data_IF_948461125437
#
_entry.id   IF_948461125437
#
_cell.length_a   1.000
_cell.length_b   1.000
_cell.length_c   1.000
_cell.angle_alpha   90.00
_cell.angle_beta   90.00
_cell.angle_gamma   90.00
#
_symmetry.space_group_name_H-M   'P 1'
#
loop_
_entity.id
_entity.type
_entity.pdbx_description
1 polymer ?
#
# COMPACT_ATOMS: atom_id res chain seq x y z
N UNK A 1 -21.14 12.90 5.18
CA UNK A 1 -20.01 12.40 6.65
C UNK A 1 -19.65 11.21 5.61
N UNK A 2 -18.69 10.84 5.30
CA UNK A 2 -17.63 9.33 4.98
C UNK A 2 -17.77 8.59 5.91
N UNK A 3 -17.80 7.43 5.57
CA UNK A 3 -17.93 6.45 6.62
C UNK A 3 -16.30 5.47 5.96
N UNK A 4 -15.68 5.29 6.78
CA UNK A 4 -14.25 4.39 6.59
C UNK A 4 -14.40 3.34 7.06
N UNK A 5 -13.76 1.59 6.82
CA UNK A 5 -13.62 0.27 7.31
C UNK A 5 -12.15 0.15 6.99
N UNK A 6 -11.99 -0.84 7.82
CA UNK A 6 -10.62 -1.33 8.01
C UNK A 6 -10.93 -3.09 7.96
N UNK A 7 -10.92 -3.89 6.84
CA UNK A 7 -11.08 -4.90 6.89
C UNK A 7 -12.96 -5.46 7.34
N UNK A 8 -14.04 -4.58 7.15
CA UNK A 8 -15.32 -4.64 7.34
C UNK A 8 -15.64 -3.83 8.41
N UNK A 9 -14.32 -3.67 9.11
CA UNK A 9 -14.55 -3.12 10.50
C UNK A 9 -15.20 -1.54 10.51
N UNK A 10 -15.73 -0.70 11.19
CA UNK A 10 -15.94 0.78 10.87
C UNK A 10 -14.80 1.51 11.73
N UNK A 11 -14.08 2.71 11.32
CA UNK A 11 -12.60 2.68 12.02
C UNK A 11 -13.09 4.25 11.96
N UNK A 12 -12.45 5.29 12.89
CA UNK A 12 -12.58 6.51 13.67
C UNK A 12 -11.90 7.19 12.03
N UNK A 13 -12.19 8.20 11.76
CA UNK A 13 -11.61 9.44 10.25
C UNK A 13 -10.14 9.50 10.49
N UNK A 14 -10.23 9.94 11.69
CA UNK A 14 -8.85 10.04 11.62
C UNK A 14 -7.62 9.21 11.87
N UNK A 15 -7.99 8.12 12.63
CA UNK A 15 -7.12 6.85 12.60
C UNK A 15 -7.12 6.07 11.33
N UNK A 16 -7.99 6.61 10.52
CA UNK A 16 -7.85 5.59 8.67
C UNK A 16 -6.88 7.16 8.04
N UNK A 17 -7.23 8.14 8.38
CA UNK A 17 -6.58 9.42 7.92
C UNK A 17 -4.97 9.54 7.98
N UNK A 18 -4.23 8.99 9.45
CA UNK A 18 -2.83 8.73 9.42
C UNK A 18 -2.73 7.49 8.71
N UNK A 19 -3.50 6.54 8.65
CA UNK A 19 -2.76 5.94 7.69
C UNK A 19 -2.31 6.23 6.43
N UNK A 20 -3.92 6.10 5.70
CA UNK A 20 -3.96 7.07 4.10
C UNK A 20 -2.93 8.12 3.72
N UNK A 21 -2.55 8.70 4.70
CA UNK A 21 -1.31 10.12 4.73
C UNK A 21 -0.29 9.51 3.99
N UNK A 22 0.33 8.46 5.46
CA UNK A 22 1.62 7.54 5.46
C UNK A 22 1.35 6.79 4.25
N UNK A 23 0.87 6.47 3.76
CA UNK A 23 0.96 5.73 1.81
C UNK A 23 0.71 6.71 1.34
N UNK A 24 0.13 7.85 0.54
CA UNK A 24 0.07 8.52 -0.37
C UNK A 24 1.58 8.77 0.09
N UNK A 25 2.28 9.30 0.90
CA UNK A 25 3.51 9.89 1.33
C UNK A 25 4.67 9.09 0.98
N UNK A 26 4.60 7.53 0.86
CA UNK A 26 5.57 7.12 0.40
C UNK A 26 5.68 7.48 -1.15
N UNK A 27 6.55 7.91 -1.85
CA UNK A 27 6.52 8.43 -2.68
C UNK A 27 7.29 7.00 -3.27
N UNK A 28 7.15 7.08 -4.56
CA UNK A 28 8.01 5.88 -5.10
C UNK A 28 8.79 6.44 -5.84
N UNK A 29 9.97 6.23 -5.06
CA UNK A 29 11.49 6.72 -4.93
C UNK A 29 12.04 6.56 -6.86
N UNK A 30 11.76 5.92 -7.25
CA UNK A 30 11.91 5.70 -8.52
C UNK A 30 11.32 4.84 -9.04
N UNK A 31 10.99 4.51 -10.70
CA UNK A 31 10.13 3.31 -11.62
C UNK A 31 11.47 2.45 -11.82
N UNK A 32 10.98 1.19 -11.36
CA UNK A 32 12.31 0.25 -11.59
C UNK A 32 12.48 0.10 -13.33
N UNK A 33 13.76 0.37 -13.48
CA UNK A 33 14.26 0.34 -15.15
C UNK A 33 13.95 -1.33 -15.50
N UNK A 34 12.83 -1.53 -16.29
CA UNK A 34 12.76 -2.76 -16.80
C UNK A 34 12.15 -3.93 -15.91
N UNK A 35 11.56 -4.90 -16.51
CA UNK A 35 10.72 -6.36 -16.07
C UNK A 35 11.24 -6.57 -14.65
N UNK A 36 11.63 -6.21 -13.24
CA UNK A 36 11.86 -6.86 -12.27
C UNK A 36 11.09 -7.96 -12.22
N UNK A 37 10.66 -9.34 -12.54
CA UNK A 37 10.21 -10.20 -12.30
C UNK A 37 9.51 -10.67 -10.27
N UNK A 38 8.34 -10.62 -10.23
CA UNK A 38 7.88 -10.75 -8.80
C UNK A 38 7.06 -12.38 -8.94
N UNK A 39 7.26 -12.61 -10.11
CA UNK A 39 6.85 -14.49 -9.78
C UNK A 39 7.57 -15.47 -9.06
N UNK A 40 6.82 -15.84 -7.78
CA UNK A 40 6.81 -17.02 -6.57
C UNK A 40 7.22 -15.79 -5.62
N UNK A 41 7.17 -14.36 -5.55
CA UNK A 41 7.50 -13.89 -4.21
C UNK A 41 6.43 -13.32 -3.78
N UNK A 42 6.42 -13.86 -2.76
CA UNK A 42 4.79 -13.56 -1.33
C UNK A 42 4.87 -12.26 -1.01
N UNK A 43 4.07 -11.23 -0.96
CA UNK A 43 4.08 -9.84 -0.51
C UNK A 43 4.55 -9.92 0.65
N UNK A 44 4.91 -8.59 1.56
CA UNK A 44 4.48 -8.86 3.13
C UNK A 44 3.55 -7.99 3.34
N UNK A 45 2.81 -6.97 2.62
CA UNK A 45 1.61 -6.57 2.44
C UNK A 45 0.77 -6.37 1.38
N UNK A 46 -0.21 -6.61 1.54
CA UNK A 46 -1.30 -6.25 0.38
C UNK A 46 -2.32 -5.21 0.92
N UNK A 47 -2.12 -4.39 -0.04
CA UNK A 47 -3.26 -3.29 0.78
C UNK A 47 -4.38 -2.86 -0.62
N UNK A 48 -5.72 -3.07 -0.29
CA UNK A 48 -7.24 -2.76 -1.28
C UNK A 48 -7.61 -2.14 -0.67
N UNK A 49 -8.10 -0.84 -1.80
CA UNK A 49 -8.95 0.49 -1.75
C UNK A 49 -10.36 0.29 -2.30
N UNK A 50 -11.20 0.10 -1.78
CA UNK A 50 -12.81 0.44 -2.06
C UNK A 50 -13.29 1.60 -2.13
N UNK A 51 -12.68 2.60 -3.07
CA UNK A 51 -13.28 3.69 -3.11
C UNK A 51 -14.95 3.72 -3.68
N UNK A 52 -16.04 4.27 -3.31
CA UNK A 52 -17.54 4.11 -2.91
C UNK A 52 -17.73 5.33 -3.93
N UNK A 53 -18.65 5.62 -4.81
CA UNK A 53 -19.53 7.09 -5.02
C UNK A 53 -19.56 7.39 -6.58
N UNK A 54 -19.06 8.87 -6.58
CA UNK A 54 -18.67 9.14 -7.91
C UNK A 54 -16.75 9.23 -8.31
N UNK A 55 -16.23 8.07 -9.45
CA UNK A 55 -15.67 7.88 -9.65
C UNK A 55 -14.97 6.41 -8.57
N UNK A 56 -15.92 5.56 -8.67
CA UNK A 56 -15.67 4.14 -7.98
C UNK A 56 -14.84 3.73 -8.38
N UNK A 57 -14.27 2.98 -7.66
CA UNK A 57 -12.66 2.15 -8.05
C UNK A 57 -12.39 1.84 -7.03
N UNK A 58 -11.27 0.46 -7.67
CA UNK A 58 -11.11 -0.68 -6.85
C UNK A 58 -9.22 -0.25 -7.33
N UNK A 59 -8.58 -0.75 -6.08
CA UNK A 59 -6.97 -0.16 -6.49
C UNK A 59 -6.00 -1.56 -5.55
N UNK A 60 -5.34 -2.18 -5.82
CA UNK A 60 -5.26 -3.21 -5.27
C UNK A 60 -2.86 -2.81 -5.45
N UNK A 61 -2.34 -2.57 -4.48
CA UNK A 61 -1.12 -2.69 -4.17
C UNK A 61 -0.38 -3.65 -3.55
N UNK A 62 0.75 -4.25 -3.66
CA UNK A 62 1.22 -5.22 -3.14
C UNK A 62 2.71 -4.95 -3.12
N UNK A 63 3.22 -4.84 -1.69
CA UNK A 63 4.76 -4.67 -1.07
C UNK A 63 4.83 -5.89 -1.50
N UNK A 64 6.42 -6.10 -2.47
CA UNK A 64 6.90 -7.26 -2.12
C UNK A 64 8.74 -7.14 -2.14
N UNK A 65 9.11 -8.24 -1.28
CA UNK A 65 10.53 -8.26 -0.92
C UNK A 65 11.53 -7.71 -2.21
N UNK A 66 12.35 -7.15 -2.22
CA UNK A 66 13.67 -6.95 -2.93
C UNK A 66 14.94 -6.81 -2.66
N UNK A 67 15.37 -5.37 -2.30
CA UNK A 67 16.47 -5.75 -1.47
C UNK A 67 16.58 -5.13 -0.16
N UNK A 68 17.58 -4.89 0.70
CA UNK A 68 17.80 -4.59 2.03
C UNK A 68 17.57 -3.21 2.37
N UNK A 69 17.15 -1.99 0.97
CA UNK A 69 17.11 -1.05 1.26
C UNK A 69 15.28 -0.18 0.82
N UNK A 70 15.07 -1.43 -0.49
CA UNK A 70 13.88 -1.35 -1.14
C UNK A 70 13.09 -2.14 -0.99
N UNK A 71 11.58 -1.86 -1.04
CA UNK A 71 10.27 -3.49 -1.96
C UNK A 71 10.20 -2.84 -2.83
N UNK A 72 9.47 -3.76 -3.88
CA UNK A 72 8.51 -3.29 -5.31
C UNK A 72 7.43 -3.19 -5.05
N UNK A 73 6.32 -2.02 -5.59
CA UNK A 73 5.42 -2.30 -5.53
C UNK A 73 4.80 -2.09 -6.67
N UNK A 74 3.88 -3.60 -6.62
CA UNK A 74 2.75 -4.11 -7.69
C UNK A 74 1.86 -3.59 -7.47
N UNK A 75 1.53 -2.93 -8.46
CA UNK A 75 -0.04 -2.45 -8.35
C UNK A 75 -1.19 -3.31 -9.44
N UNK A 76 -0.76 -4.35 -9.67
CA UNK A 76 -1.07 -5.30 -10.50
C UNK A 76 -1.03 -4.66 -12.27
N UNK A 77 0.03 -3.55 -12.47
CA UNK A 77 0.06 -2.87 -13.50
C UNK A 77 1.22 -3.34 -14.44
N UNK A 78 1.98 -3.52 -15.15
CA UNK A 78 3.34 -4.07 -15.71
C UNK A 78 4.18 -3.19 -15.62
N UNK A 79 4.35 -1.92 -14.45
CA UNK A 79 5.34 -1.28 -13.75
C UNK A 79 5.34 -0.88 -12.84
N UNK A 80 6.46 -1.64 -12.27
CA UNK A 80 6.65 -1.51 -10.91
C UNK A 80 7.83 -0.85 -10.24
N UNK A 81 7.33 -0.13 -8.77
CA UNK A 81 8.09 0.98 -8.34
C UNK A 81 9.18 0.70 -7.46
N UNK A 82 9.93 1.37 -6.89
CA UNK A 82 10.73 1.08 -6.10
C UNK A 82 10.33 2.10 -4.62
N UNK A 83 9.84 1.36 -3.47
CA UNK A 83 9.48 2.58 -2.48
C UNK A 83 10.66 2.16 -1.24
N UNK A 84 11.70 2.83 -0.07
CA UNK A 84 11.91 2.82 0.79
C UNK A 84 11.79 1.55 1.78
N UNK A 85 12.29 1.11 2.28
CA UNK A 85 12.07 0.14 2.89
C UNK A 85 11.10 0.01 4.86
N UNK A 86 11.79 0.95 4.77
CA UNK A 86 11.58 2.08 6.53
C UNK A 86 10.13 2.92 6.36
N UNK A 87 9.90 3.32 5.23
CA UNK A 87 8.66 3.33 4.98
C UNK A 87 7.67 2.76 4.80
N UNK A 88 8.00 1.80 4.01
CA UNK A 88 6.56 0.65 4.25
C UNK A 88 6.99 -0.24 5.36
N UNK A 89 7.63 -0.41 6.27
CA UNK A 89 7.77 -0.99 7.16
C UNK A 89 7.06 -0.19 8.42
N UNK A 90 6.88 1.40 8.15
CA UNK A 90 6.27 2.19 9.09
C UNK A 90 4.63 2.23 9.00
N UNK A 91 4.71 1.88 7.17
CA UNK A 91 3.27 2.00 7.02
C UNK A 91 2.28 0.48 7.68
N UNK A 92 2.95 -0.34 7.30
CA UNK A 92 2.75 -1.83 7.96
C UNK A 92 2.50 -1.98 9.66
N UNK A 93 3.16 -1.12 10.52
CA UNK A 93 3.07 -1.01 11.57
C UNK A 93 1.57 -0.30 12.18
N UNK A 94 1.33 0.90 11.21
CA UNK A 94 0.46 1.72 11.16
C UNK A 94 -1.00 1.34 11.11
N UNK A 95 -1.18 0.55 9.66
CA UNK A 95 -1.91 -0.61 9.47
C UNK A 95 -2.54 -1.54 10.68
N UNK A 96 -1.15 -2.33 11.43
CA UNK A 96 -0.98 -3.33 12.08
C UNK A 96 -1.83 -2.96 13.70
N UNK A 97 -1.44 -1.19 13.56
CA UNK A 97 -2.27 -0.79 14.81
C UNK A 97 -3.86 -0.28 14.64
N UNK A 98 -4.08 -0.01 13.38
CA UNK A 98 -5.59 0.16 13.09
C UNK A 98 -6.13 -1.42 12.82
N UNK A 99 -5.94 -2.63 12.53
CA UNK A 99 -6.46 -3.70 12.61
C UNK A 99 -6.29 -5.05 13.71
N UNK A 100 -5.58 -4.02 14.98
CA UNK A 100 -5.51 -4.71 16.20
C UNK A 100 -6.43 -4.58 17.57
#
# INVERSE_FOLDING_TARGET
KASYYCNGSKVEEDAFKDVYQKMISAQYDAKAEEKVSAEGTKPIMTIRYHIFGKGETTMTVSFLPYDDSFYLVDTGHTIRFFADKRQVDDIAKAVKGLIS
#
